data_IF_879181827634
#
_entry.id   IF_879181827634
#
_cell.length_a   1.000
_cell.length_b   1.000
_cell.length_c   1.000
_cell.angle_alpha   90.00
_cell.angle_beta   90.00
_cell.angle_gamma   90.00
#
_symmetry.space_group_name_H-M   'P 1'
#
loop_
_entity.id
_entity.type
_entity.pdbx_description
1 polymer ?
#
# COMPACT_ATOMS: atom_id res chain seq x y z
N UNK A 1 13.43 1.42 1.23
CA UNK A 1 14.73 0.45 1.95
C UNK A 1 14.30 -1.13 1.55
N UNK A 2 15.26 -1.34 0.93
CA UNK A 2 15.66 -3.23 0.97
C UNK A 2 15.28 -3.63 1.83
N UNK A 3 14.52 -5.40 1.28
CA UNK A 3 14.12 -5.71 2.38
C UNK A 3 15.35 -7.01 2.89
N UNK A 4 15.99 -7.08 4.24
CA UNK A 4 17.04 -7.67 4.52
C UNK A 4 16.66 -9.04 4.15
N UNK A 5 17.27 -9.49 3.31
CA UNK A 5 17.19 -11.06 2.60
C UNK A 5 17.65 -12.31 3.65
N UNK A 6 18.01 -11.42 5.06
CA UNK A 6 17.82 -12.55 6.28
C UNK A 6 16.86 -12.66 6.95
N UNK A 7 15.87 -11.59 6.48
CA UNK A 7 14.32 -12.11 6.97
C UNK A 7 14.08 -13.27 6.66
N UNK A 8 13.52 -13.00 5.15
CA UNK A 8 12.98 -13.95 4.17
C UNK A 8 13.64 -15.31 4.40
N UNK A 9 14.72 -15.37 4.49
CA UNK A 9 15.57 -16.69 4.57
C UNK A 9 14.89 -17.46 5.79
N UNK A 10 15.21 -16.76 6.65
CA UNK A 10 14.84 -17.03 8.24
C UNK A 10 13.09 -17.31 7.71
N UNK A 11 12.20 -16.77 7.71
CA UNK A 11 10.50 -17.09 7.58
C UNK A 11 10.37 -17.73 6.72
N UNK A 12 11.38 -18.20 5.46
CA UNK A 12 11.21 -19.62 4.49
C UNK A 12 11.71 -20.77 5.63
N UNK A 13 12.69 -20.70 6.38
CA UNK A 13 12.96 -21.89 6.90
C UNK A 13 12.33 -22.40 8.42
N UNK A 14 11.10 -21.65 8.50
CA UNK A 14 9.72 -21.82 9.56
C UNK A 14 8.87 -22.01 8.89
N UNK A 15 7.88 -22.53 8.98
CA UNK A 15 6.88 -22.53 8.23
C UNK A 15 5.90 -21.27 9.18
N UNK A 16 5.79 -20.54 9.72
CA UNK A 16 5.37 -19.75 10.99
C UNK A 16 4.04 -19.88 10.93
N UNK A 17 3.19 -20.68 10.62
CA UNK A 17 1.91 -20.97 11.00
C UNK A 17 1.45 -20.36 11.85
N UNK A 18 1.69 -20.98 12.95
CA UNK A 18 1.25 -20.04 14.44
C UNK A 18 1.81 -19.08 14.60
N UNK A 19 2.65 -18.03 13.86
CA UNK A 19 3.25 -16.60 14.41
C UNK A 19 2.16 -15.89 13.26
N UNK A 20 1.88 -16.40 12.06
CA UNK A 20 0.91 -15.71 10.94
C UNK A 20 -0.69 -16.00 11.53
N UNK A 21 -0.89 -16.99 11.93
CA UNK A 21 -2.72 -16.59 12.94
C UNK A 21 -2.45 -15.70 14.20
N UNK A 22 -1.24 -15.83 14.84
CA UNK A 22 -0.96 -14.73 16.26
C UNK A 22 -1.31 -13.18 15.40
N UNK A 23 -0.70 -13.19 14.37
CA UNK A 23 -0.49 -11.69 13.81
C UNK A 23 -1.98 -11.66 13.10
N UNK A 24 -2.51 -12.42 12.60
CA UNK A 24 -3.52 -12.24 11.61
C UNK A 24 -4.94 -12.00 13.08
N UNK A 25 -4.85 -12.73 14.17
CA UNK A 25 -5.85 -12.12 15.79
C UNK A 25 -5.19 -11.07 15.68
N UNK A 26 -4.00 -10.69 16.15
CA UNK A 26 -4.04 -9.01 16.60
C UNK A 26 -4.68 -7.95 15.71
N UNK A 27 -3.97 -8.38 14.44
CA UNK A 27 -5.05 -7.06 13.20
C UNK A 27 -6.34 -7.30 13.27
N UNK A 28 -7.12 -8.35 13.56
CA UNK A 28 -8.70 -8.91 14.02
C UNK A 28 -9.10 -8.02 15.01
N UNK A 29 -8.52 -8.27 15.94
CA UNK A 29 -9.13 -7.44 17.51
C UNK A 29 -8.62 -6.16 17.54
N UNK A 30 -8.00 -5.68 16.58
CA UNK A 30 -7.50 -3.97 16.52
C UNK A 30 -8.93 -3.31 15.43
N UNK A 31 -9.32 -4.33 14.91
CA UNK A 31 -10.32 -3.53 14.11
C UNK A 31 -11.93 -4.10 14.61
N UNK A 32 -11.58 -5.03 15.61
CA UNK A 32 -13.44 -5.60 16.20
C UNK A 32 -13.52 -4.16 17.36
N UNK A 33 -15.06 -4.45 17.64
CA UNK A 33 -15.16 -3.41 18.18
C UNK A 33 -14.41 -3.31 19.74
N UNK A 34 -14.47 -2.07 20.44
CA UNK A 34 -13.83 -1.37 21.56
C UNK A 34 -14.12 -2.52 22.84
N UNK A 35 -15.21 -3.43 22.96
CA UNK A 35 -15.49 -4.31 24.15
C UNK A 35 -14.84 -5.64 23.75
N UNK A 36 -14.41 -5.97 22.42
CA UNK A 36 -14.00 -7.71 22.02
C UNK A 36 -12.94 -7.70 23.28
N UNK A 37 -12.85 -9.30 23.57
CA UNK A 37 -11.28 -9.58 24.55
C UNK A 37 -10.34 -8.90 24.19
N UNK A 38 -9.21 -8.73 25.07
CA UNK A 38 -7.84 -8.65 24.96
C UNK A 38 -7.39 -9.96 24.04
N UNK A 39 -6.39 -9.18 23.40
CA UNK A 39 -5.70 -10.29 22.17
C UNK A 39 -5.09 -11.71 23.27
N UNK A 40 -5.27 -12.45 23.43
CA UNK A 40 -4.58 -13.78 24.32
C UNK A 40 -3.18 -13.66 24.07
N UNK A 41 -2.14 -14.21 25.42
CA UNK A 41 -1.44 -13.62 25.58
C UNK A 41 -0.28 -14.35 24.82
N UNK A 42 0.83 -14.35 24.28
CA UNK A 42 1.32 -14.92 23.40
C UNK A 42 1.65 -16.62 24.03
N UNK A 43 0.88 -17.49 22.63
CA UNK A 43 0.62 -18.96 23.28
C UNK A 43 2.68 -19.63 23.22
N UNK A 44 2.57 -20.35 24.52
CA UNK A 44 3.82 -20.63 24.64
C UNK A 44 4.24 -21.63 23.47
N UNK A 45 5.29 -21.35 23.33
CA UNK A 45 5.90 -21.81 21.85
C UNK A 45 6.23 -20.94 20.65
N UNK A 46 5.39 -20.16 20.57
CA UNK A 46 5.67 -19.02 19.23
C UNK A 46 7.22 -18.27 18.99
N UNK A 47 7.50 -17.98 18.29
CA UNK A 47 8.70 -17.48 18.06
C UNK A 47 8.22 -15.50 18.23
N UNK A 48 9.28 -15.34 19.01
CA UNK A 48 9.23 -13.74 18.98
C UNK A 48 9.56 -12.66 18.05
N UNK A 49 10.41 -13.83 17.46
CA UNK A 49 11.91 -12.45 15.90
C UNK A 49 10.59 -13.20 14.78
N UNK A 50 10.07 -14.68 14.53
CA UNK A 50 8.79 -14.51 13.54
C UNK A 50 7.98 -13.37 13.29
N UNK A 51 7.46 -13.24 14.63
CA UNK A 51 6.29 -12.63 14.64
C UNK A 51 6.33 -10.74 14.33
N UNK A 52 7.96 -10.69 15.20
CA UNK A 52 8.48 -9.31 14.74
C UNK A 52 8.93 -8.82 13.30
N UNK A 53 9.59 -9.61 12.64
CA UNK A 53 9.49 -9.75 11.52
C UNK A 53 8.51 -9.84 10.10
N UNK A 54 7.02 -10.98 10.50
CA UNK A 54 6.07 -10.66 10.04
C UNK A 54 5.11 -9.43 9.64
N UNK A 55 5.00 -8.83 11.48
CA UNK A 55 4.67 -7.40 11.44
C UNK A 55 5.21 -6.24 10.87
N UNK A 56 6.82 -6.45 10.58
CA UNK A 56 7.48 -5.62 10.30
C UNK A 56 7.62 -5.63 8.57
N UNK A 57 7.71 -6.63 7.99
CA UNK A 57 7.77 -7.20 6.62
C UNK A 57 6.37 -6.33 5.99
N UNK A 58 5.13 -6.75 6.59
CA UNK A 58 3.65 -6.14 6.58
C UNK A 58 3.67 -4.88 6.55
N UNK A 59 4.20 -4.08 7.39
CA UNK A 59 4.18 -2.63 8.14
C UNK A 59 3.06 -2.76 8.95
N UNK A 60 2.69 -3.43 9.92
CA UNK A 60 1.70 -3.56 11.04
C UNK A 60 2.18 -3.79 12.11
N UNK A 61 3.20 -3.43 12.58
CA UNK A 61 3.33 -3.36 14.42
C UNK A 61 2.61 -2.36 14.81
N UNK A 62 2.27 -1.17 14.30
CA UNK A 62 1.66 -0.41 15.42
C UNK A 62 0.11 -0.89 15.62
N UNK A 63 -0.56 -1.69 14.64
CA UNK A 63 -1.57 -2.31 14.58
C UNK A 63 -1.74 -3.36 15.96
N UNK A 64 -0.31 -3.65 15.95
CA UNK A 64 -0.72 -5.46 16.91
C UNK A 64 0.24 -4.69 18.17
N UNK A 65 0.39 -3.68 18.27
CA UNK A 65 1.04 -2.74 19.48
C UNK A 65 -0.17 -2.28 19.96
N UNK A 66 -1.02 -1.88 19.35
CA UNK A 66 -2.37 -1.21 20.06
C UNK A 66 -3.45 -2.19 20.52
N UNK A 67 -3.37 -3.54 19.53
CA UNK A 67 -3.90 -4.21 19.87
C UNK A 67 -3.14 -5.20 21.53
N UNK A 68 -2.67 -4.90 21.63
CA UNK A 68 -1.48 -6.02 22.72
C UNK A 68 -1.99 -5.25 24.22
N UNK A 69 -2.13 -3.72 23.59
CA UNK A 69 -2.11 -2.28 24.55
C UNK A 69 -3.67 -2.54 25.33
N UNK A 70 -4.64 -3.46 24.88
CA UNK A 70 -5.89 -3.88 25.25
C UNK A 70 -5.97 -4.47 26.28
N UNK A 71 -4.68 -5.41 26.68
CA UNK A 71 -4.95 -6.33 27.83
C UNK A 71 -3.91 -5.53 28.94
N UNK A 72 -4.26 -6.37 30.40
CA UNK A 72 -3.45 -5.81 31.25
C UNK A 72 -1.69 -5.71 31.00
N UNK A 73 -0.97 -4.74 32.06
CA UNK A 73 0.51 -4.83 31.49
C UNK A 73 0.75 -5.72 32.14
N UNK A 74 0.56 -6.97 32.82
CA UNK A 74 1.24 -7.86 33.46
C UNK A 74 0.82 -9.33 32.68
N UNK A 75 -0.34 -9.09 31.79
CA UNK A 75 -0.35 -10.18 30.70
C UNK A 75 0.21 -9.90 29.39
N UNK A 76 1.27 -8.94 29.49
CA UNK A 76 1.64 -8.64 27.78
C UNK A 76 2.68 -9.03 27.55
N UNK A 77 2.85 -9.91 26.76
CA UNK A 77 4.41 -10.31 25.97
C UNK A 77 5.57 -9.76 26.16
N UNK A 78 6.46 -9.20 27.11
CA UNK A 78 7.37 -8.51 27.44
C UNK A 78 8.41 -7.75 25.91
N UNK A 79 9.07 -9.14 25.91
CA UNK A 79 9.97 -9.04 24.78
C UNK A 79 9.35 -8.19 23.53
N UNK A 80 8.48 -8.67 23.09
CA UNK A 80 7.73 -8.68 21.92
C UNK A 80 7.19 -7.09 21.90
N UNK A 81 6.43 -6.51 23.31
CA UNK A 81 6.11 -5.48 23.55
C UNK A 81 6.83 -4.28 23.24
N UNK A 82 8.47 -4.58 23.63
CA UNK A 82 9.44 -3.98 23.95
C UNK A 82 10.06 -3.73 22.57
N UNK A 83 9.95 -4.52 21.73
CA UNK A 83 10.13 -4.32 20.50
C UNK A 83 9.36 -3.64 19.25
N UNK A 84 8.42 -3.44 20.00
CA UNK A 84 6.89 -3.01 19.04
C UNK A 84 6.70 -1.30 19.34
N UNK A 85 7.33 -1.21 20.61
CA UNK A 85 7.86 0.10 21.05
C UNK A 85 8.65 0.79 20.52
N UNK A 86 9.95 0.18 20.07
CA UNK A 86 10.87 0.81 19.53
C UNK A 86 10.84 1.17 18.06
N UNK A 87 9.54 -0.16 17.62
CA UNK A 87 9.32 -0.07 16.12
C UNK A 87 8.04 1.40 16.18
N UNK A 88 7.04 1.62 17.41
CA UNK A 88 6.36 2.67 17.27
C UNK A 88 6.97 3.99 17.27
N UNK A 89 8.00 4.11 18.13
CA UNK A 89 8.84 5.32 18.06
C UNK A 89 9.94 5.46 16.69
N UNK A 90 10.50 4.38 16.06
CA UNK A 90 11.07 4.61 14.62
C UNK A 90 9.87 5.20 13.70
N UNK A 91 8.45 4.70 13.86
CA UNK A 91 7.35 5.06 12.78
C UNK A 91 7.24 6.28 13.30
N UNK A 92 6.89 6.80 14.27
CA UNK A 92 6.96 8.07 14.35
C UNK A 92 8.08 9.08 13.97
N UNK A 93 9.57 9.04 14.14
CA UNK A 93 10.75 9.57 13.59
C UNK A 93 10.12 9.63 12.03
N UNK A 94 10.28 8.22 11.32
CA UNK A 94 9.88 8.08 10.04
C UNK A 94 8.74 9.13 9.17
N UNK A 95 7.60 9.33 10.19
CA UNK A 95 6.71 10.14 9.44
C UNK A 95 6.38 11.68 9.95
N UNK A 96 7.00 12.13 10.87
CA UNK A 96 7.98 13.64 11.28
C UNK A 96 8.08 13.93 10.62
N UNK A 97 9.50 12.95 10.07
CA UNK A 97 10.01 13.19 8.68
C UNK A 97 9.37 14.17 7.23
N UNK A 98 8.24 12.68 7.23
CA UNK A 98 7.47 12.46 5.82
C UNK A 98 6.65 13.52 6.01
N UNK A 99 6.00 14.03 6.78
CA UNK A 99 4.95 15.14 7.19
C UNK A 99 5.82 16.39 7.03
N UNK A 100 7.24 16.92 7.36
CA UNK A 100 7.92 18.78 7.10
C UNK A 100 8.38 18.33 5.61
N UNK A 101 8.06 17.43 5.04
CA UNK A 101 8.55 17.46 3.53
C UNK A 101 7.39 17.14 2.99
N UNK A 102 6.10 16.64 3.30
CA UNK A 102 5.13 16.61 2.34
C UNK A 102 4.27 18.49 2.71
N UNK A 103 4.65 18.90 3.55
CA UNK A 103 4.33 20.25 3.73
C UNK A 103 4.94 21.27 3.40
N UNK A 104 6.66 21.50 2.89
CA UNK A 104 7.48 21.99 2.14
C UNK A 104 6.95 21.74 0.54
N UNK A 105 7.30 20.78 0.02
CA UNK A 105 6.01 20.03 -1.19
C UNK A 105 5.00 21.23 -1.09
N UNK A 106 4.24 20.79 -0.46
CA UNK A 106 2.44 21.17 -0.63
C UNK A 106 2.75 22.99 -0.64
N UNK A 107 3.72 23.82 -0.27
CA UNK A 107 3.87 24.79 -0.35
C UNK A 107 4.53 25.25 -1.45
N UNK A 108 5.69 24.76 -2.00
CA UNK A 108 6.48 25.27 -3.07
C UNK A 108 5.79 24.55 -3.88
N UNK A 109 4.69 23.82 -4.63
CA UNK A 109 3.92 23.68 -5.28
C UNK A 109 2.31 24.46 -5.55
N UNK A 110 2.04 24.96 -4.27
CA UNK A 110 0.94 25.60 -4.41
C UNK A 110 1.41 26.87 -5.00
N UNK A 111 2.42 26.92 -4.14
CA UNK A 111 2.65 28.78 -4.97
C UNK A 111 3.04 29.02 -6.33
N UNK A 112 3.16 28.14 -7.13
CA UNK A 112 3.43 27.68 -8.71
C UNK A 112 2.05 27.33 -9.03
N UNK A 113 1.12 27.26 -8.19
CA UNK A 113 -0.30 26.90 -9.01
C UNK A 113 -0.04 25.78 -9.35
N UNK A 114 0.62 24.88 -9.06
CA UNK A 114 1.06 23.76 -9.70
C UNK A 114 -0.41 22.68 -9.19
N UNK A 115 -1.19 21.89 -10.28
CA UNK A 115 -2.52 21.19 -10.05
C UNK A 115 -1.78 19.68 -9.78
N UNK A 116 -1.67 18.92 -8.16
CA UNK A 116 -1.57 17.94 -8.09
C UNK A 116 -2.38 17.42 -6.63
N UNK A 117 -2.03 16.03 -5.74
CA UNK A 117 -2.52 15.31 -4.98
C UNK A 117 -1.39 15.12 -4.30
N UNK A 118 -1.74 14.38 -3.23
CA UNK A 118 -0.78 13.58 -2.26
C UNK A 118 -1.89 12.11 -2.39
N UNK A 119 -0.87 11.45 -2.40
CA UNK A 119 -1.79 10.09 -2.73
C UNK A 119 -1.70 9.30 -1.06
N UNK A 120 -0.79 8.83 -0.54
CA UNK A 120 -0.64 7.88 0.59
C UNK A 120 0.13 8.75 2.15
N UNK A 121 0.97 8.05 2.46
CA UNK A 121 1.92 8.34 3.51
C UNK A 121 0.72 9.22 4.68
N UNK A 122 1.51 9.54 5.82
CA UNK A 122 0.81 9.95 6.52
C UNK A 122 -0.67 10.59 7.31
N UNK A 123 -0.79 11.79 5.94
CA UNK A 123 -2.07 12.37 5.63
C UNK A 123 -2.96 11.11 5.40
N UNK A 124 -2.51 10.35 4.81
CA UNK A 124 -3.81 9.04 4.42
C UNK A 124 -4.14 8.29 5.96
N UNK A 125 -3.16 8.45 7.10
CA UNK A 125 -3.20 7.45 8.16
C UNK A 125 -3.91 8.12 9.30
N UNK A 126 -3.82 9.25 8.74
CA UNK A 126 -5.00 10.32 9.84
C UNK A 126 -5.91 10.74 9.17
N UNK A 127 -6.76 10.26 8.26
CA UNK A 127 -7.81 10.35 7.14
C UNK A 127 -8.46 8.94 8.04
N UNK A 128 -7.73 8.09 7.81
CA UNK A 128 -8.48 6.24 7.92
C UNK A 128 -8.40 5.91 10.12
N UNK A 129 -7.31 6.52 10.71
CA UNK A 129 -6.62 6.03 11.70
C UNK A 129 -6.68 7.35 13.11
N UNK A 130 -6.86 8.19 12.92
CA UNK A 130 -6.96 9.30 13.33
C UNK A 130 -5.43 9.92 13.76
N UNK A 131 -4.67 9.00 12.88
CA UNK A 131 -3.34 8.85 14.16
C UNK A 131 -2.13 8.95 12.84
N UNK A 132 -1.13 10.04 12.75
CA UNK A 132 -0.21 9.67 11.74
C UNK A 132 0.82 9.05 11.91
N UNK A 133 0.90 8.12 12.95
CA UNK A 133 1.72 6.94 13.00
C UNK A 133 1.54 5.48 13.15
N UNK A 134 0.45 5.20 12.34
CA UNK A 134 0.12 3.76 12.38
C UNK A 134 0.97 3.16 11.39
N UNK A 135 1.58 3.20 10.10
CA UNK A 135 2.45 2.97 9.32
C UNK A 135 3.88 3.28 9.47
N UNK A 136 5.42 2.88 8.75
CA UNK A 136 6.23 3.98 8.84
C UNK A 136 5.63 3.88 7.52
N UNK A 137 6.05 5.17 6.71
CA UNK A 137 5.74 5.94 5.61
C UNK A 137 7.76 6.23 5.43
N UNK A 138 8.08 6.28 4.58
CA UNK A 138 9.30 6.65 4.04
C UNK A 138 9.67 8.08 3.09
N UNK A 139 8.74 7.98 1.90
CA UNK A 139 8.52 8.83 0.59
C UNK A 139 7.35 9.12 0.73
N UNK A 140 7.25 10.75 0.00
CA UNK A 140 5.93 11.72 0.23
C UNK A 140 5.62 11.02 -1.87
N UNK A 141 4.71 10.68 -1.87
CA UNK A 141 4.00 10.17 -3.11
C UNK A 141 2.69 11.26 -3.40
N UNK A 142 3.26 12.22 -4.95
CA UNK A 142 2.51 12.65 -5.55
C UNK A 142 2.20 12.22 -7.14
N UNK A 143 0.72 12.95 -7.24
CA UNK A 143 0.27 12.77 -8.37
C UNK A 143 0.16 14.02 -9.04
N UNK A 144 0.31 14.03 -9.98
CA UNK A 144 0.66 15.57 -11.21
C UNK A 144 -0.11 14.92 -12.71
N UNK A 145 -0.78 15.64 -13.15
CA UNK A 145 -1.26 15.39 -14.74
C UNK A 145 0.02 14.98 -15.86
N UNK A 146 -0.19 14.45 -16.69
CA UNK A 146 1.68 14.47 -17.46
C UNK A 146 2.15 15.74 -17.95
N UNK A 147 1.22 16.57 -18.46
CA UNK A 147 1.57 17.82 -19.07
C UNK A 147 2.22 18.69 -18.01
N UNK A 148 1.97 18.17 -16.81
CA UNK A 148 2.47 18.93 -15.29
C UNK A 148 3.63 18.47 -15.01
N UNK A 149 4.21 17.08 -15.59
CA UNK A 149 5.06 16.45 -14.93
C UNK A 149 6.42 17.31 -14.64
N UNK A 150 6.68 17.75 -15.50
CA UNK A 150 8.21 18.46 -16.58
C UNK A 150 8.50 19.76 -15.27
N UNK A 151 7.26 20.65 -15.24
CA UNK A 151 6.95 21.75 -14.47
C UNK A 151 7.20 21.18 -12.60
N UNK A 152 6.34 20.28 -12.46
CA UNK A 152 6.45 19.25 -11.04
C UNK A 152 8.10 19.16 -10.49
N UNK A 153 8.38 18.69 -11.72
CA UNK A 153 9.93 18.19 -11.44
C UNK A 153 10.76 19.46 -10.96
N UNK A 154 10.67 20.60 -12.06
CA UNK A 154 11.26 21.75 -11.54
C UNK A 154 11.07 22.45 -10.45
N UNK A 155 9.82 22.54 -10.54
CA UNK A 155 9.86 22.96 -8.92
C UNK A 155 9.56 22.47 -7.54
N UNK A 156 10.12 20.71 -7.10
CA UNK A 156 10.52 19.92 -6.52
C UNK A 156 12.83 20.40 -6.05
N UNK A 157 13.14 20.71 -7.80
CA UNK A 157 14.62 20.93 -8.09
C UNK A 157 14.52 22.00 -7.01
N UNK A 158 14.11 23.30 -7.38
CA UNK A 158 13.79 24.98 -6.48
C UNK A 158 14.04 24.34 -5.03
N UNK A 159 13.72 23.30 -4.22
CA UNK A 159 13.84 22.82 -3.01
C UNK A 159 14.38 21.77 -2.12
N UNK A 160 15.63 21.87 -3.24
CA UNK A 160 16.40 20.81 -2.82
C UNK A 160 16.56 19.53 -3.55
N UNK A 161 15.44 18.46 -4.13
CA UNK A 161 15.32 17.32 -4.52
C UNK A 161 16.22 17.28 -6.06
N UNK A 162 16.70 16.29 -5.63
CA UNK A 162 17.57 15.87 -7.17
C UNK A 162 16.97 14.65 -7.81
N UNK A 163 16.72 13.96 -9.05
CA UNK A 163 16.25 12.72 -9.61
C UNK A 163 17.33 12.12 -9.34
N UNK A 164 17.08 10.74 -8.32
CA UNK A 164 17.84 9.51 -8.23
C UNK A 164 17.89 8.56 -9.86
N UNK A 165 19.57 8.47 -9.62
CA UNK A 165 20.20 7.86 -10.56
C UNK A 165 19.19 6.76 -11.60
N UNK A 166 18.89 6.30 -10.55
CA UNK A 166 18.07 4.59 -11.41
C UNK A 166 16.57 5.33 -12.04
N UNK A 167 16.37 6.25 -11.44
CA UNK A 167 14.76 6.85 -12.25
C UNK A 167 14.76 7.90 -12.76
N UNK A 168 15.97 7.90 -14.02
CA UNK A 168 16.10 8.71 -14.94
C UNK A 168 15.93 7.88 -16.91
N UNK A 169 15.91 6.40 -16.20
CA UNK A 169 16.12 5.90 -17.19
C UNK A 169 14.21 6.09 -17.68
N UNK A 170 14.54 5.53 -19.31
CA UNK A 170 13.11 5.94 -19.98
C UNK A 170 11.70 4.84 -19.46
N UNK A 171 12.44 3.75 -19.04
CA UNK A 171 11.27 3.03 -18.77
C UNK A 171 10.77 3.30 -17.26
N UNK A 172 11.63 3.97 -16.39
CA UNK A 172 10.67 4.57 -15.46
C UNK A 172 9.50 5.92 -15.85
N UNK A 173 10.07 6.67 -16.37
CA UNK A 173 9.52 7.64 -16.63
C UNK A 173 8.43 7.19 -17.69
N UNK A 174 8.29 6.62 -19.21
CA UNK A 174 7.89 6.19 -20.16
C UNK A 174 6.60 4.93 -19.33
N UNK A 175 6.79 3.94 -18.56
CA UNK A 175 6.02 2.91 -18.59
C UNK A 175 5.74 2.73 -17.00
N UNK A 176 6.46 2.92 -16.08
CA UNK A 176 6.06 3.04 -14.94
C UNK A 176 5.01 4.54 -14.76
N UNK A 177 5.52 5.84 -15.77
CA UNK A 177 4.84 6.97 -15.49
C UNK A 177 5.14 7.84 -13.66
N UNK A 178 6.58 7.04 -12.99
CA UNK A 178 7.20 7.61 -12.00
C UNK A 178 8.65 8.08 -12.19
N UNK A 179 8.76 9.09 -11.10
CA UNK A 179 10.46 9.55 -10.82
C UNK A 179 10.80 9.59 -9.57
N UNK A 180 11.56 9.42 -8.84
CA UNK A 180 12.33 9.13 -7.48
C UNK A 180 13.30 10.45 -7.70
N UNK A 181 12.81 11.51 -6.55
CA UNK A 181 13.37 12.15 -6.43
C UNK A 181 14.37 12.26 -5.38
N UNK A 182 15.27 12.99 -4.66
CA UNK A 182 15.56 12.84 -3.47
C UNK A 182 16.33 13.96 -3.04
N UNK A 183 15.96 14.23 -1.58
CA UNK A 183 16.39 15.42 -0.97
C UNK A 183 17.39 15.40 0.23
N UNK A 184 18.65 16.43 0.66
CA UNK A 184 19.59 15.55 1.59
C UNK A 184 20.47 14.15 0.94
N UNK A 185 21.64 14.01 2.21
CA UNK A 185 22.51 12.67 2.02
C UNK A 185 22.55 11.76 3.36
N UNK A 186 22.90 10.81 3.37
CA UNK A 186 22.78 9.62 4.20
C UNK A 186 21.36 9.32 4.94
N UNK A 187 21.22 8.65 6.37
CA UNK A 187 19.76 8.50 6.59
C UNK A 187 18.67 9.25 6.97
N UNK A 188 19.05 10.55 6.39
CA UNK A 188 17.42 11.36 6.42
C UNK A 188 17.08 11.89 5.39
N UNK A 189 17.89 11.06 4.48
CA UNK A 189 17.39 11.52 2.63
C UNK A 189 15.96 11.31 2.81
N UNK A 190 15.19 12.84 2.21
CA UNK A 190 13.95 12.66 2.24
C UNK A 190 13.75 11.98 0.81
N UNK A 191 12.74 11.16 0.17
CA UNK A 191 12.11 10.91 -1.25
C UNK A 191 10.69 11.25 -1.20
N UNK A 192 10.88 11.85 -1.99
CA UNK A 192 9.25 12.01 -3.49
C UNK A 192 9.05 11.25 -4.93
N UNK A 193 8.20 10.74 -4.73
CA UNK A 193 7.78 10.03 -5.82
C UNK A 193 6.75 10.98 -6.64
N UNK A 194 7.49 11.21 -7.57
CA UNK A 194 6.52 11.94 -8.57
C UNK A 194 5.66 11.33 -9.68
N UNK A 195 4.65 11.21 -9.38
CA UNK A 195 3.87 10.15 -9.90
C UNK A 195 3.02 10.75 -10.80
N UNK A 196 2.84 10.36 -12.54
CA UNK A 196 1.92 11.10 -13.63
C UNK A 196 1.02 9.18 -14.19
N UNK A 197 1.37 8.39 -13.68
CA UNK A 197 0.44 7.00 -14.01
C UNK A 197 0.50 6.33 -12.35
N UNK A 198 -0.88 5.63 -12.12
CA UNK A 198 -0.98 5.17 -10.52
C UNK A 198 -0.99 3.50 -10.86
N UNK A 199 -0.51 3.17 -11.63
CA UNK A 199 -0.06 1.46 -12.25
C UNK A 199 1.01 1.52 -13.46
N UNK A 200 1.78 0.04 -12.49
CA UNK A 200 3.13 0.04 -12.91
C UNK A 200 2.24 -1.25 -14.21
N UNK A 201 2.93 -1.65 -15.30
CA UNK A 201 2.59 -2.95 -16.18
C UNK A 201 2.60 -4.00 -15.98
N UNK A 202 1.69 -4.82 -16.22
CA UNK A 202 1.35 -5.99 -15.63
C UNK A 202 -0.10 -5.70 -14.81
N UNK A 203 -0.40 -5.17 -14.88
CA UNK A 203 -1.74 -4.97 -14.07
C UNK A 203 -2.78 -3.43 -14.70
N UNK A 204 -4.11 -4.02 -14.85
CA UNK A 204 -4.90 -2.30 -15.11
C UNK A 204 -5.25 -1.60 -15.33
N UNK A 205 -4.71 -0.42 -15.91
CA UNK A 205 -4.21 1.12 -15.52
C UNK A 205 -5.93 1.54 -15.51
N UNK A 206 -6.10 2.70 -14.60
CA UNK A 206 -7.03 3.28 -14.98
C UNK A 206 -7.36 4.17 -16.00
N UNK A 207 -8.76 4.32 -16.71
CA UNK A 207 -9.02 4.87 -18.14
C UNK A 207 -8.78 6.09 -17.49
N UNK A 208 -8.54 7.15 -17.09
CA UNK A 208 -9.29 8.08 -16.54
C UNK A 208 -8.46 8.48 -14.84
N UNK A 209 -6.71 8.61 -15.08
CA UNK A 209 -6.11 9.18 -14.27
C UNK A 209 -6.04 10.31 -13.84
N UNK A 210 -6.16 11.48 -15.02
CA UNK A 210 -6.52 12.45 -14.32
C UNK A 210 -7.82 12.80 -13.35
N UNK A 211 -8.70 12.00 -13.47
CA UNK A 211 -10.07 12.14 -12.87
C UNK A 211 -9.25 12.16 -11.21
N UNK A 212 -8.66 11.69 -11.04
CA UNK A 212 -8.04 11.15 -9.24
C UNK A 212 -7.59 12.98 -9.09
N UNK A 213 -7.03 13.79 -9.87
CA UNK A 213 -7.28 15.41 -9.70
C UNK A 213 -8.03 16.14 -9.76
N UNK A 214 -8.76 15.77 -10.57
CA UNK A 214 -10.23 16.32 -10.40
C UNK A 214 -11.21 16.25 -9.41
N UNK A 215 -11.19 14.62 -8.76
CA UNK A 215 -11.71 14.41 -7.51
C UNK A 215 -11.08 14.98 -6.47
N UNK A 216 -9.97 15.53 -6.72
CA UNK A 216 -9.34 15.76 -5.14
C UNK A 216 -9.85 16.81 -4.50
N UNK A 217 -9.90 16.21 -2.99
CA UNK A 217 -9.81 16.91 -1.71
C UNK A 217 -9.42 18.28 -1.30
N UNK A 218 -9.51 19.11 -0.58
CA UNK A 218 -8.38 20.22 0.22
C UNK A 218 -8.76 19.32 2.32
N UNK A 219 -7.58 18.88 2.64
CA UNK A 219 -8.23 18.15 3.53
C UNK A 219 -6.92 19.07 4.86
N UNK A 220 -7.71 19.53 5.83
CA UNK A 220 -6.57 20.08 6.74
C UNK A 220 -5.92 19.70 7.75
N UNK A 221 -4.89 19.78 7.58
CA UNK A 221 -3.44 19.27 8.29
C UNK A 221 -3.00 19.68 9.26
N UNK A 222 -2.77 19.98 10.87
CA UNK A 222 -2.15 20.68 11.08
C UNK A 222 -2.61 22.22 11.41
N UNK A 223 -3.64 22.57 11.10
CA UNK A 223 -3.92 24.11 10.49
C UNK A 223 -3.68 24.61 8.95
N UNK A 224 -3.05 23.34 8.21
CA UNK A 224 -2.55 23.52 6.54
C UNK A 224 -3.88 22.84 5.70
N UNK A 225 -4.30 23.36 4.77
CA UNK A 225 -4.83 22.83 3.84
C UNK A 225 -3.74 21.81 2.71
N UNK A 226 -3.97 20.89 2.25
CA UNK A 226 -3.45 19.72 1.24
C UNK A 226 -4.45 19.38 0.61
N UNK A 227 -4.10 19.40 -0.75
CA UNK A 227 -4.57 18.32 -1.63
C UNK A 227 -4.47 16.90 -1.53
N UNK A 228 -5.78 16.24 -1.25
CA UNK A 228 -5.66 14.59 -1.00
C UNK A 228 -6.85 14.24 -1.85
N UNK A 229 -6.17 12.73 -1.76
CA UNK A 229 -7.51 12.04 -2.77
C UNK A 229 -9.03 11.86 -2.11
N UNK A 230 -9.87 11.52 -3.07
CA UNK A 230 -11.32 11.47 -2.49
C UNK A 230 -11.19 10.18 -1.68
N UNK A 231 -12.47 9.97 -0.72
CA UNK A 231 -12.43 9.00 0.38
C UNK A 231 -12.65 7.76 -1.14
N UNK A 232 -13.42 7.76 -2.11
CA UNK A 232 -13.36 6.42 -3.34
C UNK A 232 -11.96 6.68 -4.08
N UNK A 233 -11.09 6.96 -4.21
CA UNK A 233 -9.87 7.15 -4.93
C UNK A 233 -8.81 6.86 -3.85
N UNK A 234 -9.17 6.75 -2.43
CA UNK A 234 -8.09 6.78 -1.28
C UNK A 234 -8.54 4.92 -1.02
N UNK A 235 -9.49 4.55 -1.31
CA UNK A 235 -9.85 3.15 -1.52
C UNK A 235 -9.78 2.43 -2.73
N UNK A 236 -9.65 3.27 -3.72
CA UNK A 236 -9.28 2.58 -5.17
C UNK A 236 -7.28 2.08 -4.87
N UNK A 237 -6.53 3.24 -4.55
CA UNK A 237 -5.01 3.12 -4.28
C UNK A 237 -4.92 2.12 -3.75
N UNK A 238 -5.46 2.18 -2.57
CA UNK A 238 -5.26 0.87 -1.40
C UNK A 238 -5.28 -0.78 -2.40
N UNK A 239 -6.51 -0.77 -2.64
CA UNK A 239 -6.61 -1.85 -3.09
C UNK A 239 -5.36 -1.93 -4.72
N UNK A 240 -5.41 -1.19 -5.71
CA UNK A 240 -4.27 -1.53 -6.34
C UNK A 240 -2.74 -1.13 -5.96
N UNK A 241 -2.45 -1.15 -4.53
CA UNK A 241 -1.53 -1.38 -4.04
C UNK A 241 -1.43 -2.88 -3.46
N UNK A 242 -2.48 -3.49 -3.19
CA UNK A 242 -2.61 -4.74 -3.05
C UNK A 242 -2.29 -5.65 -4.42
N UNK A 243 -2.92 -5.09 -5.48
CA UNK A 243 -3.05 -6.14 -6.65
C UNK A 243 -1.43 -5.75 -7.04
N UNK A 244 -0.61 -4.67 -6.67
CA UNK A 244 0.66 -4.79 -7.23
C UNK A 244 1.43 -5.46 -6.42
N UNK A 245 1.42 -5.60 -4.90
CA UNK A 245 2.13 -6.01 -4.24
C UNK A 245 1.81 -7.65 -4.45
N UNK A 246 1.05 -8.48 -4.95
CA UNK A 246 0.74 -9.70 -4.98
C UNK A 246 0.85 -9.92 -6.37
N UNK A 247 1.30 -8.93 -7.28
CA UNK A 247 2.03 -9.34 -8.93
C UNK A 247 3.57 -9.25 -8.54
N UNK A 248 3.80 -8.37 -7.67
CA UNK A 248 5.77 -8.36 -6.89
C UNK A 248 5.62 -9.55 -5.86
N UNK A 249 4.73 -10.50 -5.69
CA UNK A 249 4.83 -11.39 -4.42
C UNK A 249 5.54 -10.72 -3.02
N UNK A 250 4.83 -9.72 -2.90
CA UNK A 250 5.35 -8.97 -1.32
C UNK A 250 4.40 -8.92 -0.26
N UNK A 251 4.64 -8.77 0.45
CA UNK A 251 3.91 -8.56 1.71
C UNK A 251 2.90 -7.62 1.41
N UNK A 252 1.49 -7.43 2.04
CA UNK A 252 0.59 -6.29 1.65
C UNK A 252 -0.50 -5.93 2.55
N UNK A 253 -0.09 -6.99 4.34
CA UNK A 253 -1.39 -6.77 4.99
C UNK A 253 -1.82 -5.42 5.27
N UNK A 254 -0.53 -4.28 5.90
CA UNK A 254 -0.83 -2.64 5.71
C UNK A 254 -1.48 -2.07 5.06
N UNK A 255 -1.95 -2.68 3.77
CA UNK A 255 -2.52 -1.73 2.48
C UNK A 255 -3.93 -2.72 2.92
N UNK A 256 -3.60 -3.26 2.91
CA UNK A 256 -5.65 -4.48 3.44
C UNK A 256 -6.04 -4.06 4.66
N UNK A 257 -5.29 -3.79 5.83
CA UNK A 257 -5.67 -2.69 6.92
C UNK A 257 -6.18 -1.03 6.36
N UNK A 258 -5.38 -0.91 4.87
CA UNK A 258 -6.12 0.89 4.91
C UNK A 258 -7.97 0.41 4.22
N UNK A 259 -7.54 -0.68 3.10
CA UNK A 259 -8.95 -1.31 2.38
C UNK A 259 -10.20 -1.42 3.88
N UNK A 260 -9.35 -2.24 4.86
CA UNK A 260 -10.84 -1.92 5.82
C UNK A 260 -11.27 -0.81 6.56
N UNK A 261 -10.44 0.06 6.69
CA UNK A 261 -10.47 1.62 7.21
C UNK A 261 -11.08 2.36 6.52
N UNK A 262 -11.35 1.89 5.47
CA UNK A 262 -11.59 2.81 4.04
C UNK A 262 -12.80 2.22 3.82
N UNK A 263 -13.09 0.89 3.86
CA UNK A 263 -14.09 0.49 3.14
C UNK A 263 -15.33 1.02 4.53
N UNK A 264 -15.21 0.35 5.95
CA UNK A 264 -15.74 0.86 7.09
C UNK A 264 -16.43 2.02 7.46
N UNK A 265 -15.99 3.25 6.14
CA UNK A 265 -16.52 4.57 6.72
C UNK A 265 -17.76 4.90 5.60
N UNK A 266 -18.15 3.50 4.52
CA UNK A 266 -18.87 3.92 3.81
C UNK A 266 -20.20 3.23 4.12
N UNK A 267 -21.49 3.66 3.41
CA UNK A 267 -22.97 3.88 3.67
C UNK A 267 -23.00 3.08 2.30
N UNK A 268 -24.11 2.45 2.32
CA UNK A 268 -24.39 1.38 1.03
C UNK A 268 -24.58 2.58 -0.08
N UNK A 269 -25.09 3.50 -0.43
CA UNK A 269 -25.04 4.21 -1.20
C UNK A 269 -23.62 4.62 -1.59
N UNK A 270 -22.91 5.41 -0.84
CA UNK A 270 -21.16 5.20 -1.19
C UNK A 270 -20.12 3.89 -1.85
N UNK A 271 -20.87 2.95 -1.23
CA UNK A 271 -20.39 1.29 -1.60
C UNK A 271 -20.84 1.42 -3.14
N UNK A 272 -22.03 1.28 -3.64
CA UNK A 272 -22.72 1.44 -4.77
C UNK A 272 -21.79 2.68 -6.11
N UNK A 273 -21.51 4.08 -5.23
CA UNK A 273 -20.32 5.22 -5.75
C UNK A 273 -19.18 4.62 -5.98
N UNK A 274 -18.71 3.76 -5.19
CA UNK A 274 -17.31 3.95 -5.37
C UNK A 274 -17.21 2.54 -6.56
N UNK A 275 -18.24 1.53 -6.43
CA UNK A 275 -18.25 0.20 -7.26
C UNK A 275 -18.33 0.84 -8.74
N UNK A 276 -19.41 1.67 -8.35
CA UNK A 276 -19.44 2.48 -10.16
C UNK A 276 -18.68 3.63 -10.86
N UNK A 277 -17.86 4.38 -9.76
CA UNK A 277 -16.64 4.88 -10.35
C UNK A 277 -15.30 3.84 -10.65
N UNK A 278 -15.57 2.48 -9.90
CA UNK A 278 -14.42 1.69 -10.24
C UNK A 278 -15.03 1.20 -11.51
N UNK A 279 -16.24 0.86 -12.31
CA UNK A 279 -16.50 0.69 -13.60
C UNK A 279 -15.88 1.31 -14.74
N UNK A 280 -16.38 2.56 -14.58
CA UNK A 280 -16.19 3.26 -14.90
C UNK A 280 -14.41 3.78 -15.50
N UNK A 281 -13.77 3.75 -14.12
CA UNK A 281 -12.37 3.42 -14.39
C UNK A 281 -11.83 2.22 -14.97
N UNK A 282 -12.69 1.02 -15.22
CA UNK A 282 -12.32 -0.59 -15.31
C UNK A 282 -11.79 -0.59 -14.20
N UNK A 283 -11.44 -0.79 -13.07
CA UNK A 283 -10.76 -0.97 -12.02
C UNK A 283 -11.76 -1.81 -10.97
N UNK A 284 -12.87 -2.02 -11.44
CA UNK A 284 -13.61 -3.18 -10.22
C UNK A 284 -13.17 -3.92 -10.02
N UNK A 285 -12.49 -5.11 -10.86
CA UNK A 285 -12.44 -6.40 -10.49
C UNK A 285 -10.52 -5.88 -9.16
N UNK A 286 -9.92 -5.00 -9.86
CA UNK A 286 -9.09 -4.50 -8.63
C UNK A 286 -9.35 -4.64 -7.34
N UNK A 287 -10.85 -3.44 -7.30
CA UNK A 287 -11.51 -2.85 -5.91
C UNK A 287 -11.73 -4.30 -5.38
N UNK A 288 -12.56 -5.16 -6.25
CA UNK A 288 -12.99 -5.96 -5.87
C UNK A 288 -12.04 -6.90 -5.12
N UNK A 289 -10.82 -7.47 -5.66
CA UNK A 289 -9.64 -8.38 -5.11
C UNK A 289 -9.42 -7.74 -3.82
N UNK A 290 -8.90 -6.27 -3.32
CA UNK A 290 -8.76 -5.14 -2.24
C UNK A 290 -9.78 -5.69 -1.51
N UNK A 291 -11.00 -6.09 -1.94
CA UNK A 291 -12.02 -6.05 -0.80
C UNK A 291 -11.78 -7.44 -0.54
N UNK A 292 -11.58 -8.39 -0.63
CA UNK A 292 -11.93 -9.87 -0.68
C UNK A 292 -10.40 -10.36 0.04
N UNK A 293 -9.18 -9.40 -0.23
CA UNK A 293 -8.13 -9.58 0.87
C UNK A 293 -8.53 -9.14 2.24
N UNK A 294 -8.72 -8.42 2.35
CA UNK A 294 -9.51 -7.66 3.62
C UNK A 294 -10.35 -8.62 4.34
N UNK A 295 -11.61 -9.15 3.98
CA UNK A 295 -12.54 -10.01 4.13
C UNK A 295 -11.71 -11.11 4.90
N UNK A 296 -11.01 -12.10 3.89
CA UNK A 296 -9.68 -12.70 4.34
C UNK A 296 -9.49 -12.60 5.24
N UNK A 297 -8.74 -11.87 5.38
CA UNK A 297 -7.40 -11.11 6.56
C UNK A 297 -7.94 -10.71 7.85
N UNK A 298 -9.07 -9.94 7.77
CA UNK A 298 -9.91 -9.29 8.78
C UNK A 298 -11.14 -10.09 9.48
N UNK A 299 -11.78 -10.76 8.49
CA UNK A 299 -13.12 -11.29 8.16
C UNK A 299 -14.00 -10.61 7.42
N UNK A 300 -15.02 -11.10 7.37
CA UNK A 300 -16.13 -10.49 6.07
C UNK A 300 -16.93 -9.30 7.15
N UNK A 301 -17.31 -8.35 6.16
CA UNK A 301 -18.54 -7.35 6.95
C UNK A 301 -20.22 -7.55 6.34
N UNK A 302 -20.55 -8.16 5.14
CA UNK A 302 -21.68 -8.55 5.07
C UNK A 302 -21.98 -7.26 4.59
N UNK A 303 -20.86 -6.38 3.79
CA UNK A 303 -21.64 -5.59 3.00
C UNK A 303 -21.66 -5.59 1.72
N UNK A 304 -22.43 -4.41 0.59
CA UNK A 304 -22.95 -4.66 -0.26
C UNK A 304 -21.43 -5.45 -1.21
N UNK A 305 -19.94 -4.52 -0.78
CA UNK A 305 -18.64 -4.76 -1.65
C UNK A 305 -18.47 -6.09 -1.06
N UNK A 306 -18.61 -6.45 -0.13
CA UNK A 306 -18.13 -7.75 0.51
C UNK A 306 -18.92 -8.78 -0.35
N UNK A 307 -19.89 -8.12 -0.47
CA UNK A 307 -20.74 -9.65 -1.25
C UNK A 307 -20.20 -9.98 -2.21
N UNK A 308 -19.95 -8.48 -3.37
CA UNK A 308 -19.72 -8.13 -4.92
C UNK A 308 -18.08 -8.88 -4.28
N UNK A 309 -16.94 -8.95 -3.51
CA UNK A 309 -16.13 -9.09 -3.52
C UNK A 309 -15.61 -11.31 -3.50
N UNK A 310 -16.85 -11.91 -3.08
CA UNK A 310 -16.58 -12.95 -3.01
C UNK A 310 -16.24 -14.25 -4.07
N UNK A 311 -16.63 -13.90 -5.18
CA UNK A 311 -16.14 -13.89 -6.79
C UNK A 311 -14.94 -13.90 -7.59
N UNK A 312 -14.36 -12.70 -7.12
CA UNK A 312 -13.33 -12.26 -7.46
C UNK A 312 -11.81 -13.52 -7.21
N UNK A 313 -11.12 -13.81 -8.92
CA UNK A 313 -10.35 -14.80 -8.25
C UNK A 313 -10.65 -16.45 -7.50
N UNK A 314 -11.67 -16.46 -7.58
CA UNK A 314 -12.36 -17.75 -6.92
C UNK A 314 -11.54 -18.73 -6.74
N UNK A 315 -10.56 -19.21 -7.69
CA UNK A 315 -10.01 -20.39 -7.79
C UNK A 315 -8.87 -20.44 -6.59
N UNK A 316 -8.39 -19.09 -6.27
CA UNK A 316 -7.65 -19.21 -4.94
C UNK A 316 -8.13 -19.32 -3.88
N UNK A 317 -8.21 -20.46 -3.11
CA UNK A 317 -8.46 -20.47 -2.06
C UNK A 317 -8.42 -19.48 -0.42
N UNK A 318 -9.29 -19.33 0.16
CA UNK A 318 -9.25 -18.13 0.92
C UNK A 318 -7.92 -18.34 1.90
N UNK A 319 -7.41 -19.37 2.54
CA UNK A 319 -5.99 -19.39 3.16
C UNK A 319 -4.84 -19.31 1.95
N UNK A 320 -5.21 -19.85 0.81
CA UNK A 320 -3.94 -19.17 -0.14
C UNK A 320 -3.72 -17.73 -0.29
N UNK A 321 -5.10 -17.12 -0.64
CA UNK A 321 -5.01 -15.76 -0.52
C UNK A 321 -4.62 -15.09 0.60
N UNK A 322 -4.73 -15.75 1.94
CA UNK A 322 -4.18 -14.80 3.24
C UNK A 322 -3.27 -14.96 2.96
N UNK A 323 -2.40 -15.81 2.90
CA UNK A 323 -0.73 -16.61 2.88
C UNK A 323 -0.37 -15.56 1.82
N UNK A 324 -0.90 -15.38 0.79
CA UNK A 324 -0.04 -14.60 -0.02
C UNK A 324 -0.32 -12.90 -0.05
N UNK A 325 -1.10 -12.85 0.55
CA UNK A 325 -1.17 -11.14 1.48
C UNK A 325 -0.30 -11.03 2.83
N UNK A 326 -0.48 -11.86 3.45
CA UNK A 326 0.68 -11.50 4.74
C UNK A 326 2.29 -12.35 4.80
N UNK A 327 1.96 -13.54 4.18
CA UNK A 327 3.21 -14.49 4.22
C UNK A 327 3.45 -15.06 2.66
N UNK A 328 3.49 -14.06 1.96
CA UNK A 328 3.83 -14.08 0.32
C UNK A 328 5.34 -15.32 0.24
N UNK A 329 5.99 -15.62 1.20
CA UNK A 329 7.38 -16.16 1.33
C UNK A 329 7.30 -17.60 1.20
N UNK A 330 5.60 -18.43 1.85
CA UNK A 330 5.59 -19.41 2.21
C UNK A 330 6.26 -20.40 1.06
N UNK A 331 6.93 -21.38 0.86
CA UNK A 331 7.25 -22.17 -0.01
C UNK A 331 5.82 -23.39 -0.63
N UNK A 332 5.54 -23.35 -0.01
CA UNK A 332 3.71 -23.84 -0.46
C UNK A 332 2.64 -23.09 -0.80
N UNK A 333 3.29 -22.31 -1.19
CA UNK A 333 1.98 -21.00 -1.92
C UNK A 333 2.20 -21.60 -3.28
N UNK A 334 0.67 -21.61 -4.16
CA UNK A 334 0.15 -21.66 -5.39
C UNK A 334 0.37 -20.40 -5.72
N UNK A 335 1.11 -19.73 -6.70
CA UNK A 335 1.22 -18.88 -6.93
C UNK A 335 0.12 -18.59 -8.51
N UNK A 336 -0.80 -17.99 -8.60
CA UNK A 336 -1.65 -17.55 -10.02
C UNK A 336 -0.44 -17.56 -10.88
N UNK A 337 -0.96 -17.96 -12.40
CA UNK A 337 -0.56 -17.29 -13.36
C UNK A 337 -0.28 -15.85 -13.19
N UNK A 338 0.88 -15.22 -13.97
CA UNK A 338 0.40 -13.71 -14.11
C UNK A 338 -0.47 -13.00 -15.12
N UNK A 339 -0.98 -13.91 -16.14
CA UNK A 339 -1.37 -14.10 -17.13
C UNK A 339 -3.40 -14.68 -16.91
N UNK A 340 -3.20 -15.18 -15.88
CA UNK A 340 -4.86 -15.61 -15.49
C UNK A 340 -5.14 -14.27 -14.33
N UNK A 341 -4.19 -14.10 -13.64
CA UNK A 341 -4.53 -12.36 -12.60
C UNK A 341 -5.24 -11.58 -13.73
N UNK A 342 -4.40 -11.14 -14.42
CA UNK A 342 -4.13 -9.86 -15.35
C UNK A 342 -5.69 -10.12 -16.52
N UNK A 343 -5.81 -11.20 -16.70
CA UNK A 343 -6.94 -11.66 -17.33
C UNK A 343 -8.24 -11.18 -16.45
N UNK A 344 -8.20 -11.50 -15.47
CA UNK A 344 -9.38 -11.46 -14.43
C UNK A 344 -10.14 -10.08 -14.26
N UNK A 345 -8.28 -9.41 -13.68
CA UNK A 345 -8.09 -8.30 -13.41
C UNK A 345 -8.43 -6.93 -14.83
N UNK A 346 -9.01 -7.57 -15.90
CA UNK A 346 -9.30 -6.87 -17.43
C UNK A 346 -10.81 -6.90 -17.43
N UNK A 347 -11.15 -7.49 -16.22
CA UNK A 347 -13.01 -8.05 -16.34
C UNK A 347 -13.18 -8.64 -17.15
N UNK A 348 -12.10 -10.08 -17.73
CA UNK A 348 -12.24 -11.12 -18.88
C UNK A 348 -12.48 -10.58 -20.34
N UNK A 349 -12.03 -9.44 -20.67
CA UNK A 349 -12.38 -8.30 -21.77
C UNK A 349 -10.99 -8.45 -23.01
N UNK A 350 -11.31 -9.27 -23.60
CA UNK A 350 -10.34 -9.64 -24.44
C UNK A 350 -9.59 -8.11 -25.05
N UNK A 351 -10.21 -7.03 -25.64
CA UNK A 351 -9.15 -6.40 -26.54
C UNK A 351 -8.54 -5.72 -24.48
N UNK A 352 -9.12 -5.37 -24.05
CA UNK A 352 -8.16 -4.65 -22.83
C UNK A 352 -7.23 -5.61 -21.98
N UNK A 353 -7.51 -7.02 -22.62
CA UNK A 353 -6.62 -7.64 -21.73
C UNK A 353 -4.83 -7.68 -22.62
N UNK A 354 -5.38 -7.77 -23.83
CA UNK A 354 -4.39 -7.52 -25.35
C UNK A 354 -3.62 -6.28 -24.92
N UNK A 355 -4.23 -5.07 -24.96
CA UNK A 355 -3.33 -3.73 -24.69
C UNK A 355 -2.91 -3.79 -23.39
N UNK A 356 -3.48 -4.29 -22.02
CA UNK A 356 -2.53 -4.17 -21.33
C UNK A 356 -1.33 -5.09 -20.85
N UNK A 357 -1.04 -6.57 -21.76
CA UNK A 357 -0.50 -7.37 -21.75
C UNK A 357 0.54 -6.84 -23.09
N UNK A 358 0.06 -6.77 -23.90
CA UNK A 358 1.02 -5.59 -25.19
C UNK A 358 1.78 -4.41 -24.45
N UNK A 359 1.30 -3.85 -23.52
CA UNK A 359 2.01 -2.77 -22.91
C UNK A 359 2.82 -3.15 -21.63
N UNK A 360 2.86 -4.37 -21.22
CA UNK A 360 4.09 -5.39 -20.18
C UNK A 360 4.97 -5.62 -20.75
N UNK A 361 4.41 -6.50 -21.83
CA UNK A 361 5.56 -7.07 -22.69
C UNK A 361 6.45 -5.93 -23.86
N UNK A 362 6.56 -4.76 -23.85
CA UNK A 362 6.77 -3.51 -23.90
C UNK A 362 7.99 -2.90 -23.04
N UNK A 363 7.48 -2.91 -21.87
CA UNK A 363 8.14 -2.45 -20.95
C UNK A 363 9.53 -3.49 -20.56
N UNK A 364 9.45 -4.96 -20.23
CA UNK A 364 9.91 -5.50 -20.33
C UNK A 364 10.97 -5.36 -21.22
N UNK A 365 10.55 -5.16 -22.68
CA UNK A 365 11.89 -5.34 -23.47
C UNK A 365 12.33 -3.98 -23.67
N UNK A 366 11.90 -2.72 -23.04
CA UNK A 366 12.34 -1.80 -22.69
C UNK A 366 13.19 -1.65 -21.48
N UNK A 367 12.76 -3.07 -20.48
CA UNK A 367 13.83 -2.34 -19.55
C UNK A 367 15.08 -3.42 -19.71
N UNK A 368 14.99 -4.79 -20.52
CA UNK A 368 16.07 -5.61 -20.78
C UNK A 368 17.03 -4.58 -21.86
N UNK A 369 16.91 -3.88 -22.75
CA UNK A 369 17.34 -3.03 -23.70
C UNK A 369 18.14 -2.08 -22.91
N UNK A 370 17.51 -1.08 -22.10
CA UNK A 370 18.07 0.41 -21.63
C UNK A 370 18.03 0.02 -20.71
N UNK A 371 17.84 -0.57 -19.52
CA UNK A 371 18.17 -1.14 -18.16
C UNK A 371 19.17 -2.34 -18.02
N UNK A 372 20.26 -2.57 -19.02
CA UNK A 372 21.60 -3.64 -18.75
C UNK A 372 21.64 -3.23 -16.79
N UNK A 373 22.13 -4.23 -16.13
CA UNK A 373 22.63 -3.92 -15.20
C UNK A 373 23.60 -3.40 -15.37
N UNK A 374 24.05 -2.57 -14.83
CA UNK A 374 25.85 -2.14 -13.58
C UNK A 374 26.58 -3.51 -13.52
N UNK A 375 27.17 -4.23 -14.48
CA UNK A 375 28.04 -5.54 -14.07
C UNK A 375 28.43 -5.37 -12.14
N UNK A 376 28.49 -6.76 -12.14
CA UNK A 376 28.62 -6.63 -10.51
C UNK A 376 30.26 -5.90 -10.19
#
# INVERSE_FOLDING_TARGET
>A
MALPESSYERLRATDCADEIAYVRACLRLYFAAPAAPAAEALPSGLSVEAVTDIARLNKVGVFVLKALARAPAHERPGELFQWLETYRRRTVSMNAACLMDSMAINEALSDRRINFVFLKGPFQQHLLYDDHFMKPAGDVDILVAPAGFLKTREALRLIGYEVSGQSRSVWWIRFLGEQHMVRGSGPRSSTVDLHYRLQQPGSPSPRDADGFLRRKRLVEITGVEVPFTSAADTLMLSCISVAKALFNREPCAGYVCDIRASAARLGEADQQRVLDAAIGQGLDDTLLLGLRAADVLLGGTGTLLSERAKPILSRIGNEDLLNMVIAPWLSSLRWPQRRTVLWELCGRAPVRYLAEAGWAASADISRRIFERPASP
#
